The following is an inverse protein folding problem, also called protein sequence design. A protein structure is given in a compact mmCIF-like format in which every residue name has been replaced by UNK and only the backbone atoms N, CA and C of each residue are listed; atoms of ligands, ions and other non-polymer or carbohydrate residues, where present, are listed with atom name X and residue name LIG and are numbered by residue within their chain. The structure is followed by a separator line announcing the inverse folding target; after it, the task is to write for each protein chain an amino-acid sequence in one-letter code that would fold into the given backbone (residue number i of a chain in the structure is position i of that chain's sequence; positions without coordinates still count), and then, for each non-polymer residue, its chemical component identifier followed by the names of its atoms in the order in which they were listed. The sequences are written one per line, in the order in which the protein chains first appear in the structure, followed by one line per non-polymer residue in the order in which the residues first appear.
data_IF_910801198872
#
_entry.id   IF_910801198872
#
_cell.length_a   1.000
_cell.length_b   1.000
_cell.length_c   1.000
_cell.angle_alpha   90.00
_cell.angle_beta   90.00
_cell.angle_gamma   90.00
#
_symmetry.space_group_name_H-M   'P 1'
#
loop_
_entity.id
_entity.type
_entity.pdbx_description
1 polymer ?
#
# COMPACT_ATOMS: atom_id res chain seq x y z
N UNK A 1 -12.86 -14.68 -2.43
CA UNK A 1 -14.02 -13.79 -3.63
C UNK A 1 -14.35 -12.71 -2.83
N UNK A 2 -14.58 -12.58 -2.05
CA UNK A 2 -15.19 -11.84 -1.04
C UNK A 2 -14.11 -10.18 -0.92
N UNK A 3 -13.25 -10.69 -0.58
CA UNK A 3 -12.02 -9.45 -0.75
C UNK A 3 -12.20 -8.90 -2.09
N UNK A 4 -12.64 -7.61 -2.05
CA UNK A 4 -12.54 -6.77 -3.21
C UNK A 4 -10.83 -6.26 -3.76
N UNK A 5 -10.84 -5.34 -4.81
CA UNK A 5 -9.97 -4.27 -5.45
C UNK A 5 -9.07 -3.48 -4.71
N UNK A 6 -10.54 -2.76 -3.67
CA UNK A 6 -9.99 -1.43 -2.82
C UNK A 6 -9.25 -2.05 -1.50
N UNK A 7 -8.09 -2.15 -1.89
CA UNK A 7 -7.37 -2.58 -0.74
C UNK A 7 -6.27 -1.49 0.09
N UNK A 8 -6.26 -0.76 0.78
CA UNK A 8 -5.31 0.54 1.48
C UNK A 8 -4.46 -0.52 2.60
N UNK A 9 -2.73 -0.20 2.75
CA UNK A 9 -2.56 -0.44 4.09
C UNK A 9 -1.39 0.33 4.50
N UNK A 10 -1.59 0.86 5.78
CA UNK A 10 -0.90 1.64 6.18
C UNK A 10 0.16 0.58 7.28
N UNK A 11 1.36 0.98 7.54
CA UNK A 11 2.65 0.90 7.95
C UNK A 11 2.73 1.45 8.76
N UNK A 12 2.86 1.45 10.28
CA UNK A 12 4.02 2.50 11.18
C UNK A 12 3.80 1.81 12.44
N UNK A 13 5.25 2.08 12.32
CA UNK A 13 6.72 1.40 13.57
C UNK A 13 6.70 1.90 14.39
N UNK A 14 6.77 1.89 16.15
CA UNK A 14 7.37 2.35 16.50
C UNK A 14 8.74 1.22 17.41
N UNK A 15 9.15 1.82 17.80
CA UNK A 15 10.92 0.79 17.84
C UNK A 15 10.29 -0.67 17.26
N UNK A 16 10.39 -1.43 18.09
CA UNK A 16 10.40 -2.72 17.78
C UNK A 16 8.75 -3.72 17.22
N UNK A 17 7.81 -2.63 17.24
CA UNK A 17 6.47 -2.83 17.05
C UNK A 17 6.28 -1.92 16.10
N UNK A 18 5.68 -3.20 15.05
CA UNK A 18 5.27 -2.98 13.59
C UNK A 18 3.12 -2.80 13.79
N UNK A 19 2.59 -2.04 13.62
CA UNK A 19 1.00 -1.94 13.24
C UNK A 19 0.95 -1.82 11.62
N UNK A 20 0.08 -2.38 11.22
CA UNK A 20 -0.63 -2.79 10.00
C UNK A 20 -2.03 -2.62 10.18
N UNK A 21 -2.64 -1.58 9.72
CA UNK A 21 -3.83 -1.65 9.57
C UNK A 21 -4.15 -1.72 7.72
N UNK A 22 -5.08 -2.77 7.80
CA UNK A 22 -5.50 -3.06 6.54
C UNK A 22 -6.83 -2.35 6.08
N UNK A 23 -7.19 -1.35 5.14
CA UNK A 23 -8.68 -1.10 4.80
C UNK A 23 -8.80 -1.84 3.52
N UNK A 24 -10.08 -2.97 3.59
CA UNK A 24 -10.27 -4.05 2.66
C UNK A 24 -11.70 -3.48 2.17
N UNK A 25 -12.49 -2.92 1.41
CA UNK A 25 -13.47 -3.03 0.38
C UNK A 25 -13.95 -4.85 0.61
N UNK A 26 -14.82 -5.08 1.23
CA UNK A 26 -15.54 -6.35 0.66
C UNK A 26 -17.03 -6.00 -0.18
N UNK A 27 -17.35 -7.39 -0.78
CA UNK A 27 -18.08 -7.37 -2.10
C UNK A 27 -18.80 -8.27 -1.48
N UNK A 28 -20.17 -7.29 -1.63
CA UNK A 28 -21.53 -7.62 -0.76
C UNK A 28 -22.33 -9.43 -1.48
N UNK A 29 -21.96 -9.55 -2.33
CA UNK A 29 -22.60 -10.66 -3.01
C UNK A 29 -22.37 -11.75 -2.42
N UNK A 30 -20.88 -12.21 -2.34
CA UNK A 30 -20.22 -12.42 -1.78
C UNK A 30 -20.24 -12.84 0.17
N UNK A 31 -20.95 -11.89 0.51
CA UNK A 31 -20.97 -11.71 2.49
C UNK A 31 -22.53 -11.77 2.66
N UNK A 32 -23.36 -13.04 3.50
CA UNK A 32 -24.22 -13.41 3.33
C UNK A 32 -24.84 -12.12 4.73
N UNK A 33 -24.36 -12.30 5.74
CA UNK A 33 -24.77 -11.59 6.64
C UNK A 33 -23.50 -11.10 7.26
N UNK A 34 -23.31 -10.25 8.82
CA UNK A 34 -22.96 -9.73 9.71
C UNK A 34 -21.73 -10.67 10.36
N UNK A 35 -21.90 -11.96 10.66
CA UNK A 35 -21.39 -13.09 11.10
C UNK A 35 -20.15 -13.27 10.05
N UNK A 36 -20.20 -13.84 8.63
CA UNK A 36 -19.60 -14.03 7.62
C UNK A 36 -18.92 -12.51 7.32
N UNK A 37 -19.20 -11.63 7.60
CA UNK A 37 -18.23 -10.65 7.43
C UNK A 37 -17.06 -10.49 8.52
N UNK A 38 -17.23 -10.66 9.67
CA UNK A 38 -16.72 -11.10 10.87
C UNK A 38 -15.99 -11.95 10.57
N UNK A 39 -16.38 -13.53 10.17
CA UNK A 39 -15.09 -14.01 9.76
C UNK A 39 -13.88 -13.74 8.41
N UNK A 40 -15.15 -13.33 7.61
CA UNK A 40 -13.62 -13.24 6.66
C UNK A 40 -12.61 -11.87 6.67
N UNK A 41 -13.43 -10.89 7.78
CA UNK A 41 -12.33 -9.81 8.47
C UNK A 41 -10.95 -10.41 9.24
N UNK A 42 -11.50 -11.63 10.16
CA UNK A 42 -10.48 -12.53 10.91
C UNK A 42 -9.50 -13.41 10.09
N UNK A 43 -10.00 -13.47 9.28
CA UNK A 43 -9.26 -14.84 8.57
C UNK A 43 -7.82 -13.95 7.25
N UNK A 44 -8.44 -12.30 6.67
CA UNK A 44 -7.89 -11.83 6.39
C UNK A 44 -6.77 -11.25 7.08
N UNK A 45 -6.97 -10.85 8.23
CA UNK A 45 -6.53 -10.17 9.53
C UNK A 45 -5.13 -11.72 9.90
N UNK A 46 -5.79 -12.67 9.63
CA UNK A 46 -4.62 -13.94 10.34
C UNK A 46 -3.69 -14.22 8.62
N UNK A 47 -3.78 -13.73 7.77
CA UNK A 47 -3.51 -14.11 6.32
C UNK A 47 -2.53 -13.04 6.19
N UNK A 48 -2.28 -11.65 6.61
CA UNK A 48 -1.55 -10.95 6.67
C UNK A 48 -0.89 -10.75 7.88
N UNK A 49 -1.25 -11.23 9.13
CA UNK A 49 -0.08 -11.76 10.23
C UNK A 49 1.03 -12.80 9.88
N UNK A 50 0.47 -13.63 9.21
CA UNK A 50 0.96 -15.01 8.50
C UNK A 50 2.11 -14.66 7.73
N UNK A 51 1.70 -13.38 7.10
CA UNK A 51 2.79 -13.43 5.77
C UNK A 51 3.69 -12.25 6.29
N UNK A 52 3.28 -11.78 7.36
CA UNK A 52 4.16 -10.38 7.69
C UNK A 52 5.28 -10.86 8.75
N UNK A 53 4.91 -11.69 9.71
CA UNK A 53 6.04 -12.50 10.50
C UNK A 53 6.68 -13.05 10.19
N UNK A 54 6.71 -13.65 8.43
CA UNK A 54 7.57 -14.21 8.08
C UNK A 54 8.67 -13.26 7.63
N UNK A 55 8.80 -12.12 7.00
CA UNK A 55 9.37 -10.84 7.10
C UNK A 55 10.15 -9.96 7.53
N UNK A 56 9.80 -10.52 9.13
CA UNK A 56 10.82 -9.67 10.36
C UNK A 56 10.59 -10.38 11.65
N UNK A 57 11.88 -10.60 12.50
CA UNK A 57 11.40 -10.50 14.13
C UNK A 57 10.96 -9.91 14.57
N UNK A 58 10.38 -8.21 13.83
CA UNK A 58 9.81 -7.86 15.28
C UNK A 58 8.05 -8.18 15.52
N UNK A 59 7.46 -7.28 16.64
CA UNK A 59 6.97 -7.77 16.93
C UNK A 59 5.86 -7.01 16.00
N UNK A 60 4.57 -7.91 15.34
CA UNK A 60 3.66 -7.14 14.22
C UNK A 60 2.01 -7.29 15.36
N UNK A 61 1.46 -6.31 14.82
CA UNK A 61 0.49 -5.88 15.00
C UNK A 61 -0.94 -5.49 13.48
N UNK A 62 -1.68 -6.02 13.63
CA UNK A 62 -2.58 -6.32 12.30
C UNK A 62 -4.13 -6.00 12.84
N UNK A 63 -4.31 -4.87 12.10
CA UNK A 63 -5.98 -4.53 12.22
C UNK A 63 -6.42 -4.52 10.83
N UNK A 64 -7.90 -4.96 10.78
CA UNK A 64 -8.38 -4.60 9.37
C UNK A 64 -9.80 -3.77 9.93
N UNK A 65 -10.10 -3.50 8.60
CA UNK A 65 -11.22 -2.06 9.08
C UNK A 65 -11.70 -1.70 9.79
N UNK A 66 -10.87 -0.74 10.55
CA UNK A 66 -11.12 -0.35 11.80
C UNK A 66 -12.16 0.92 11.84
N UNK A 67 -12.42 1.28 10.94
CA UNK A 67 -13.90 2.08 10.78
C UNK A 67 -15.22 1.32 11.06
N UNK A 68 -15.32 0.21 11.24
CA UNK A 68 -16.34 -1.02 11.41
C UNK A 68 -17.04 -0.11 12.73
N UNK A 69 -17.68 -0.55 12.69
CA UNK A 69 -18.65 0.04 14.18
C UNK A 69 -20.27 -1.39 14.36
N UNK A 70 -19.75 -2.18 15.88
CA UNK A 70 -20.70 -2.91 15.34
C UNK A 70 -22.08 -2.50 16.04
N UNK A 71 -21.59 -1.84 17.00
CA UNK A 71 -23.02 -1.39 17.30
C UNK A 71 -24.04 -0.22 16.53
N UNK A 72 -23.37 0.44 15.68
CA UNK A 72 -24.22 1.30 14.63
C UNK A 72 -24.66 0.29 13.24
N UNK A 73 -24.00 -1.00 13.06
CA UNK A 73 -23.97 -1.74 12.20
C UNK A 73 -23.27 -0.95 11.15
N UNK A 74 -22.05 -0.68 11.36
CA UNK A 74 -21.00 0.07 10.10
C UNK A 74 -20.17 -1.26 9.86
N UNK A 75 -20.30 -1.87 8.47
CA UNK A 75 -19.18 -2.06 7.79
C UNK A 75 -18.59 -1.67 6.39
N UNK A 76 -17.43 -2.09 6.03
CA UNK A 76 -17.00 -1.62 4.62
C UNK A 76 -17.30 -2.90 4.04
N UNK A 77 -18.62 -2.60 3.37
CA UNK A 77 -19.32 -3.47 2.46
C UNK A 77 -19.46 -2.34 0.77
N UNK A 78 -19.12 -2.89 -0.24
CA UNK A 78 -19.28 -2.47 -1.30
C UNK A 78 -19.59 -3.20 -2.38
N UNK A 79 -20.74 -3.12 -4.01
CA UNK A 79 -21.13 -3.77 -4.74
C UNK A 79 -19.70 -3.98 -5.69
N UNK A 80 -18.90 -3.11 -5.76
CA UNK A 80 -18.32 -3.70 -6.84
C UNK A 80 -16.55 -3.85 -6.65
N UNK A 81 -16.35 -4.04 -5.29
CA UNK A 81 -15.13 -3.99 -4.60
C UNK A 81 -14.30 -2.96 -4.80
N UNK A 82 -14.81 -1.78 -4.49
CA UNK A 82 -13.97 -0.36 -5.10
C UNK A 82 -15.28 0.76 -3.90
N UNK A 83 -14.84 1.53 -3.36
CA UNK A 83 -14.97 2.15 -2.94
C UNK A 83 -15.30 3.69 -3.40
N UNK A 84 -15.25 4.17 -4.75
CA UNK A 84 -15.54 4.47 -5.64
C UNK A 84 -17.39 4.59 -5.75
N UNK A 85 -17.87 3.72 -5.49
CA UNK A 85 -19.01 3.43 -6.08
C UNK A 85 -20.09 4.38 -4.65
N UNK A 86 -19.43 4.83 -3.82
CA UNK A 86 -20.16 5.44 -2.38
C UNK A 86 -19.58 6.67 -2.28
N UNK A 87 -18.87 7.31 -3.43
CA UNK A 87 -18.65 9.00 -3.42
C UNK A 87 -17.08 9.00 -3.19
N UNK A 88 -16.30 7.81 -3.04
CA UNK A 88 -14.74 8.35 -2.91
C UNK A 88 -14.26 8.73 -4.77
N UNK A 89 -13.64 9.69 -4.12
CA UNK A 89 -12.66 10.31 -5.80
C UNK A 89 -11.02 9.54 -5.89
N UNK A 90 -10.56 9.92 -7.25
CA UNK A 90 -9.28 9.39 -7.44
C UNK A 90 -8.58 10.20 -8.43
N UNK A 91 -7.24 10.64 -8.48
CA UNK A 91 -6.39 11.37 -9.30
C UNK A 91 -5.14 11.32 -9.43
N UNK A 92 -4.58 11.59 -10.27
CA UNK A 92 -3.45 10.93 -10.91
C UNK A 92 -2.39 11.18 -10.43
N UNK A 93 -1.24 10.79 -9.35
CA UNK A 93 -0.51 11.69 -8.53
C UNK A 93 -1.04 11.29 -7.00
N UNK A 94 -1.79 11.42 -6.74
CA UNK A 94 -2.51 11.52 -5.28
C UNK A 94 -2.12 9.51 -4.95
N UNK A 95 -1.41 8.71 -5.17
CA UNK A 95 -1.40 7.06 -4.67
C UNK A 95 0.41 6.98 -4.53
N UNK A 96 0.26 5.94 -4.90
CA UNK A 96 2.08 5.62 -4.60
C UNK A 96 3.01 6.51 -5.72
N UNK A 97 4.11 6.00 -4.94
CA UNK A 97 5.45 6.53 -6.30
C UNK A 97 5.90 5.54 -6.87
N UNK A 98 6.84 5.77 -7.68
CA UNK A 98 6.68 4.54 -8.77
C UNK A 98 7.83 3.45 -7.86
N UNK A 99 7.54 2.93 -6.76
CA UNK A 99 7.98 1.81 -6.10
C UNK A 99 7.40 1.41 -5.43
N UNK A 100 6.08 2.04 -5.66
CA UNK A 100 4.80 1.50 -5.20
C UNK A 100 4.49 1.76 -3.51
N UNK A 101 5.25 2.59 -3.31
CA UNK A 101 4.74 2.95 -1.69
C UNK A 101 5.02 4.44 -1.26
N UNK A 102 4.25 4.77 -0.13
CA UNK A 102 4.37 6.72 -0.27
C UNK A 102 4.92 6.48 1.36
N UNK A 103 6.67 6.60 1.29
CA UNK A 103 7.06 6.96 2.20
C UNK A 103 7.62 7.86 2.93
N UNK A 104 7.24 8.36 4.09
CA UNK A 104 7.33 9.73 4.33
C UNK A 104 9.03 10.46 5.06
N UNK A 105 9.26 8.87 5.47
CA UNK A 105 10.71 8.75 6.10
C UNK A 105 12.01 8.47 5.33
N UNK A 106 11.42 9.10 3.92
CA UNK A 106 12.27 8.50 2.83
C UNK A 106 12.33 9.80 1.70
N UNK A 107 13.27 10.00 1.30
CA UNK A 107 13.22 11.14 -0.26
C UNK A 107 12.40 10.74 -1.02
N UNK A 108 10.99 11.69 -1.48
CA UNK A 108 10.28 11.23 -2.60
C UNK A 108 10.18 12.48 -3.60
N UNK A 109 9.55 12.30 -5.19
CA UNK A 109 9.45 12.97 -5.89
C UNK A 109 7.97 13.45 -6.03
N UNK A 110 7.81 14.32 -5.92
CA UNK A 110 6.69 15.04 -6.01
C UNK A 110 6.31 14.86 -7.73
N UNK A 111 6.75 14.40 -8.72
CA UNK A 111 6.40 13.90 -10.16
C UNK A 111 5.67 12.62 -9.90
N UNK A 112 4.45 13.22 -10.34
CA UNK A 112 3.08 12.06 -11.08
C UNK A 112 4.06 11.09 -11.89
N UNK A 113 4.31 9.89 -12.28
CA UNK A 113 4.99 9.21 -13.49
C UNK A 113 3.70 8.38 -14.35
N UNK A 114 2.62 7.93 -13.83
CA UNK A 114 1.43 7.83 -14.83
C UNK A 114 0.90 8.90 -15.76
N UNK A 115 0.43 8.30 -16.75
CA UNK A 115 0.23 8.67 -18.13
C UNK A 115 1.00 9.52 -18.85
N UNK A 116 2.43 9.95 -18.69
CA UNK A 116 3.42 10.28 -19.46
C UNK A 116 4.27 10.03 -20.21
N UNK A 117 4.55 10.51 -20.82
CA UNK A 117 5.16 10.16 -22.36
C UNK A 117 6.85 9.57 -21.73
N UNK A 118 6.72 8.16 -22.21
CA UNK A 118 8.11 7.31 -21.89
C UNK A 118 9.02 7.54 -22.77
N UNK A 119 9.41 9.10 -23.47
CA UNK A 119 10.36 9.12 -24.44
C UNK A 119 11.58 10.17 -23.73
N UNK A 120 10.20 11.48 -23.48
CA UNK A 120 10.67 12.78 -23.23
C UNK A 120 10.80 13.14 -21.90
N UNK A 121 9.20 12.79 -21.37
CA UNK A 121 8.92 13.15 -20.09
C UNK A 121 10.36 12.73 -18.49
N UNK A 122 11.25 13.43 -18.64
CA UNK A 122 12.25 13.49 -17.66
C UNK A 122 11.84 12.58 -15.80
N UNK A 123 10.08 13.84 -15.78
CA UNK A 123 9.31 13.33 -14.18
C UNK A 123 9.29 11.94 -14.15
N UNK A 124 8.82 11.15 -15.65
CA UNK A 124 8.78 9.80 -15.74
C UNK A 124 9.91 8.82 -15.15
N UNK A 125 10.70 9.58 -16.58
CA UNK A 125 12.38 8.19 -16.57
C UNK A 125 12.93 8.61 -15.63
N UNK A 126 13.46 9.40 -15.14
CA UNK A 126 14.20 9.84 -13.96
C UNK A 126 14.08 9.06 -12.59
N UNK A 127 12.32 9.28 -12.37
CA UNK A 127 12.08 8.46 -11.26
C UNK A 127 12.38 6.58 -11.44
N UNK A 128 11.86 6.32 -12.32
CA UNK A 128 12.13 5.13 -12.49
C UNK A 128 13.45 4.48 -12.75
N UNK A 129 13.96 5.44 -13.66
CA UNK A 129 15.71 4.84 -13.21
C UNK A 129 16.61 5.39 -12.24
N UNK A 130 16.24 6.22 -11.40
CA UNK A 130 16.58 6.48 -10.13
C UNK A 130 16.54 5.38 -9.39
N UNK A 131 15.12 4.52 -9.32
CA UNK A 131 15.33 3.43 -8.13
C UNK A 131 15.57 1.84 -9.30
N UNK A 132 15.83 1.94 -10.42
CA UNK A 132 16.72 1.11 -10.74
C UNK A 132 18.38 1.03 -10.85
N UNK A 133 18.81 2.27 -10.54
CA UNK A 133 20.37 2.56 -10.25
C UNK A 133 20.45 1.98 -8.66
N UNK A 134 19.84 2.78 -8.08
CA UNK A 134 19.62 2.34 -6.53
C UNK A 134 19.45 0.94 -6.21
N UNK A 135 18.86 0.05 -7.10
CA UNK A 135 18.41 -1.61 -7.08
C UNK A 135 19.74 -1.91 -7.49
N UNK A 136 20.58 -1.55 -8.83
CA UNK A 136 21.84 -2.44 -8.99
C UNK A 136 22.92 -1.81 -8.24
N UNK A 137 22.93 -0.55 -7.46
CA UNK A 137 24.39 -0.20 -6.80
C UNK A 137 24.19 -1.46 -5.44
N UNK A 138 22.64 -1.04 -4.70
CA UNK A 138 22.47 -2.29 -3.67
C UNK A 138 22.94 -3.34 -4.13
N UNK A 139 23.14 -4.24 -5.33
CA UNK A 139 23.02 -5.59 -5.57
C UNK A 139 24.89 -5.60 -5.73
N UNK A 140 25.39 -4.58 -6.46
CA UNK A 140 26.41 -4.50 -7.17
C UNK A 140 27.76 -4.33 -5.58
N UNK A 141 26.93 -3.79 -4.22
CA UNK A 141 28.21 -3.40 -3.29
C UNK A 141 28.00 -4.86 -2.14
N UNK A 142 27.16 -6.09 -2.55
CA UNK A 142 27.25 -6.99 -1.99
C UNK A 142 27.57 -6.89 -0.32
N UNK A 143 26.22 -5.71 0.28
CA UNK A 143 26.18 -5.61 1.72
C UNK A 143 26.86 -4.53 2.56
N UNK A 144 28.34 -4.25 1.39
CA UNK A 144 29.07 -3.12 2.05
C UNK A 144 28.05 -1.79 2.29
N UNK A 145 26.77 -1.51 1.31
CA UNK A 145 25.60 -0.71 1.55
C UNK A 145 24.80 -0.57 2.29
N UNK A 146 24.36 -0.02 3.26
CA UNK A 146 23.11 -0.36 3.95
C UNK A 146 21.91 0.16 3.43
N UNK A 147 22.09 1.74 2.45
CA UNK A 147 21.06 2.50 2.00
C UNK A 147 21.79 3.24 0.92
N UNK A 148 21.01 3.34 -0.38
CA UNK A 148 21.14 4.01 -1.22
C UNK A 148 20.26 4.93 -1.73
N UNK A 149 20.07 6.17 -1.99
CA UNK A 149 19.09 7.52 -2.19
C UNK A 149 19.69 7.96 -4.07
N UNK A 150 19.04 7.49 -4.75
CA UNK A 150 19.81 8.60 -6.16
C UNK A 150 18.43 9.69 -6.30
N UNK A 151 18.85 10.67 -6.98
CA UNK A 151 17.95 11.94 -7.27
C UNK A 151 18.78 12.30 -8.40
N UNK A 152 17.96 12.81 -9.52
CA UNK A 152 18.29 12.78 -10.92
C UNK A 152 17.49 14.38 -11.01
N UNK A 153 18.30 15.07 -11.63
CA UNK A 153 17.97 16.44 -11.71
C UNK A 153 17.83 16.82 -13.58
N UNK A 154 16.84 17.29 -14.03
CA UNK A 154 16.67 17.55 -15.79
C UNK A 154 16.91 19.32 -15.41
N UNK A 155 17.30 19.76 -16.50
CA UNK A 155 17.30 21.12 -17.27
C UNK A 155 16.35 21.33 -17.84
N UNK A 156 15.20 22.19 -18.40
CA UNK A 156 14.59 22.38 -19.46
C UNK A 156 15.13 22.58 -21.15
#
# INVERSE_FOLDING_TARGET
PAVGYDVKVMGFREKDTINLTVAAAFVDSYVKDHHEYMNIKEELKSKVMDNATKLTDKNVQVFVNTGDSEADHVEYLTVTGLSLENGDDGSVGRGNRVNGLITPYRAMSMEAAAGKNPVTHVGKLYNVLANMIANDVVKEADGDIEEVLVRIVSQI
#
